data_IF_308913121492
#
_entry.id   IF_308913121492
#
_cell.length_a   1.000
_cell.length_b   1.000
_cell.length_c   1.000
_cell.angle_alpha   90.00
_cell.angle_beta   90.00
_cell.angle_gamma   90.00
#
_symmetry.space_group_name_H-M   'P 1'
#
loop_
_entity.id
_entity.type
_entity.pdbx_description
1 polymer ?
#
# COMPACT_ATOMS: atom_id res chain seq x y z
N UNK A 1 -14.93 0.96 19.05
CA UNK A 1 -15.46 1.63 16.98
C UNK A 1 -14.24 1.78 16.67
N UNK A 2 -13.63 0.64 15.63
CA UNK A 2 -12.62 0.36 15.10
C UNK A 2 -12.64 1.65 14.10
N UNK A 3 -12.05 2.34 13.76
CA UNK A 3 -11.65 3.36 13.22
C UNK A 3 -11.83 3.08 11.67
N UNK A 4 -12.78 3.87 10.82
CA UNK A 4 -12.93 3.61 9.20
C UNK A 4 -11.15 3.17 8.96
N UNK A 5 -10.52 2.26 8.27
CA UNK A 5 -9.19 2.43 7.17
C UNK A 5 -9.55 3.20 5.91
N UNK A 6 -8.96 4.18 5.73
CA UNK A 6 -8.83 5.33 4.73
C UNK A 6 -9.23 4.60 3.88
N UNK A 7 -10.58 4.98 2.86
CA UNK A 7 -10.77 4.35 1.73
C UNK A 7 -10.08 4.93 0.33
N UNK A 8 -9.31 4.10 -0.69
CA UNK A 8 -8.49 3.94 -1.43
C UNK A 8 -9.07 5.45 -2.44
N UNK A 9 -10.17 5.75 -2.96
CA UNK A 9 -10.94 6.59 -3.17
C UNK A 9 -10.79 7.91 -2.70
N UNK A 10 -10.13 8.01 -1.12
CA UNK A 10 -10.20 9.07 -0.43
C UNK A 10 -8.32 9.79 -0.42
N UNK A 11 -7.46 9.02 -1.30
CA UNK A 11 -6.44 9.25 -1.48
C UNK A 11 -6.32 9.98 -2.92
N UNK A 12 -7.47 8.87 -3.89
CA UNK A 12 -7.46 9.79 -5.84
C UNK A 12 -7.48 11.29 -5.37
N UNK A 13 -8.42 11.40 -4.45
CA UNK A 13 -9.19 12.74 -4.67
C UNK A 13 -8.35 13.39 -3.85
N UNK A 14 -7.20 13.65 -3.52
CA UNK A 14 -6.17 14.24 -2.71
C UNK A 14 -5.06 14.76 -3.66
N UNK A 15 -5.03 13.65 -5.08
CA UNK A 15 -3.92 13.85 -5.89
C UNK A 15 -4.25 15.00 -6.77
N UNK A 16 -3.14 16.37 -6.68
CA UNK A 16 -2.89 17.26 -7.43
C UNK A 16 -3.50 16.50 -9.35
N UNK A 17 -3.95 18.09 -9.85
CA UNK A 17 -4.77 17.55 -11.51
C UNK A 17 -3.42 17.02 -12.06
N UNK A 18 -3.47 15.90 -12.12
CA UNK A 18 -2.45 14.86 -12.96
C UNK A 18 -2.16 15.48 -14.48
N UNK A 19 -0.75 15.92 -14.77
CA UNK A 19 -0.54 16.49 -16.12
C UNK A 19 -1.21 15.99 -17.26
N UNK A 20 -2.14 16.58 -17.78
CA UNK A 20 -3.00 16.23 -18.55
C UNK A 20 -1.39 15.72 -19.72
N UNK A 21 -1.16 14.62 -20.15
CA UNK A 21 -0.18 13.62 -21.15
C UNK A 21 -0.80 14.39 -22.53
N UNK A 22 0.03 14.27 -23.59
CA UNK A 22 -0.67 14.06 -24.69
C UNK A 22 -2.07 13.27 -25.14
N UNK A 23 -2.55 13.97 -25.82
CA UNK A 23 -3.80 13.43 -26.14
C UNK A 23 -4.30 11.67 -26.57
N UNK A 24 -4.89 10.98 -25.50
CA UNK A 24 -4.62 9.45 -25.66
C UNK A 24 -4.89 9.26 -27.30
N UNK A 25 -4.33 8.37 -27.81
CA UNK A 25 -4.42 7.83 -29.07
C UNK A 25 -5.50 6.82 -29.18
N UNK A 26 -6.53 6.82 -30.14
CA UNK A 26 -7.47 6.29 -30.21
C UNK A 26 -7.41 4.44 -29.97
N UNK A 27 -6.23 3.94 -29.99
CA UNK A 27 -5.67 2.53 -29.49
C UNK A 27 -5.88 2.81 -27.99
N UNK A 28 -5.12 3.56 -27.48
CA UNK A 28 -5.02 3.36 -26.44
C UNK A 28 -6.48 3.80 -25.23
N UNK A 29 -7.19 4.68 -25.79
CA UNK A 29 -8.65 4.73 -25.32
C UNK A 29 -9.33 3.71 -25.74
N UNK A 30 -9.36 3.01 -26.56
CA UNK A 30 -10.47 1.20 -26.57
C UNK A 30 -9.08 0.69 -25.79
N UNK A 31 -8.23 0.49 -25.47
CA UNK A 31 -7.68 -0.69 -24.70
C UNK A 31 -8.12 -0.59 -23.25
N UNK A 32 -7.87 1.41 -22.70
CA UNK A 32 -8.81 1.68 -21.71
C UNK A 32 -10.29 1.64 -21.51
N UNK A 33 -11.14 1.81 -22.15
CA UNK A 33 -12.82 1.53 -22.56
C UNK A 33 -12.80 -0.29 -22.08
N UNK A 34 -11.80 -0.97 -23.00
CA UNK A 34 -11.78 -2.36 -22.67
C UNK A 34 -11.72 -2.97 -21.05
N UNK A 35 -11.52 -2.02 -20.43
CA UNK A 35 -10.91 -2.13 -19.09
C UNK A 35 -12.20 -1.97 -18.01
N UNK A 36 -12.98 -1.84 -18.81
CA UNK A 36 -14.42 -1.15 -17.94
C UNK A 36 -14.84 -2.30 -16.96
N UNK A 37 -14.86 -2.10 -15.86
CA UNK A 37 -15.62 -4.12 -15.06
C UNK A 37 -17.10 -4.04 -15.40
N UNK A 38 -17.64 -4.96 -15.54
CA UNK A 38 -18.87 -5.08 -15.77
C UNK A 38 -20.21 -5.03 -14.62
N UNK A 39 -20.96 -4.33 -15.49
CA UNK A 39 -22.15 -3.11 -14.57
C UNK A 39 -22.40 -4.06 -13.26
N UNK A 40 -21.95 -5.62 -13.48
CA UNK A 40 -22.54 -6.17 -12.16
C UNK A 40 -21.74 -6.70 -11.06
N UNK A 41 -20.25 -5.87 -11.16
CA UNK A 41 -19.93 -5.51 -9.61
C UNK A 41 -20.56 -5.16 -8.56
N UNK A 42 -21.45 -5.42 -8.14
CA UNK A 42 -21.85 -4.55 -6.52
C UNK A 42 -20.90 -4.48 -5.33
N UNK A 43 -20.22 -5.74 -5.42
CA UNK A 43 -19.49 -5.66 -4.58
C UNK A 43 -17.88 -6.22 -4.60
N UNK A 44 -17.04 -4.91 -3.64
CA UNK A 44 -16.11 -4.95 -3.11
C UNK A 44 -14.92 -6.26 -3.29
N UNK A 45 -14.15 -6.75 -4.27
CA UNK A 45 -13.30 -7.85 -4.21
C UNK A 45 -12.71 -7.62 -2.73
N UNK A 46 -12.17 -9.27 -2.46
CA UNK A 46 -11.87 -9.66 -0.87
C UNK A 46 -10.81 -10.25 -1.30
N UNK A 47 -9.72 -10.50 -0.43
CA UNK A 47 -8.91 -11.54 -0.22
C UNK A 47 -8.85 -12.72 -1.37
N UNK A 48 -10.23 -13.22 -0.76
CA UNK A 48 -9.90 -14.63 -1.45
C UNK A 48 -10.36 -14.55 -3.14
N UNK A 49 -10.42 -13.43 -3.43
CA UNK A 49 -11.07 -12.89 -5.27
C UNK A 49 -9.30 -12.27 -5.35
N UNK A 50 -8.76 -12.14 -4.91
CA UNK A 50 -7.39 -11.63 -4.97
C UNK A 50 -6.45 -13.09 -5.70
N UNK A 51 -6.11 -13.73 -4.20
CA UNK A 51 -5.70 -14.98 -4.61
C UNK A 51 -6.03 -16.06 -5.41
N UNK A 52 -7.86 -15.94 -5.91
CA UNK A 52 -8.28 -16.72 -6.97
C UNK A 52 -7.85 -15.48 -8.21
N UNK A 53 -7.81 -14.96 -8.33
CA UNK A 53 -7.58 -13.93 -9.52
C UNK A 53 -5.57 -14.32 -9.92
N UNK A 54 -4.77 -14.55 -8.58
CA UNK A 54 -3.71 -14.30 -9.43
C UNK A 54 -3.43 -15.77 -9.62
N UNK A 55 -4.19 -17.37 -9.08
CA UNK A 55 -3.82 -18.46 -9.73
C UNK A 55 -4.32 -18.58 -10.76
N UNK A 56 -5.81 -18.19 -11.17
CA UNK A 56 -5.90 -18.35 -12.60
C UNK A 56 -5.33 -17.64 -13.75
N UNK A 57 -5.02 -16.47 -13.38
CA UNK A 57 -4.11 -15.29 -14.74
C UNK A 57 -2.79 -15.32 -15.05
N UNK A 58 -2.21 -16.07 -13.37
CA UNK A 58 -0.84 -15.97 -14.03
C UNK A 58 -0.22 -17.18 -13.65
N UNK A 59 -0.89 -18.22 -12.74
CA UNK A 59 -0.51 -19.53 -11.75
C UNK A 59 0.30 -18.72 -10.57
N UNK A 60 0.39 -17.51 -10.08
CA UNK A 60 1.03 -17.56 -8.88
C UNK A 60 -0.22 -17.73 -7.51
N UNK A 61 0.46 -18.12 -6.62
CA UNK A 61 0.42 -18.52 -5.25
C UNK A 61 1.04 -17.92 -4.91
N UNK A 62 0.67 -17.04 -3.53
CA UNK A 62 1.86 -16.10 -2.59
C UNK A 62 2.44 -17.50 -1.21
N UNK A 63 3.41 -17.23 -1.17
CA UNK A 63 3.95 -17.53 -0.10
C UNK A 63 3.49 -17.34 1.39
N UNK A 64 2.62 -17.72 1.74
CA UNK A 64 2.23 -17.23 2.91
C UNK A 64 3.22 -17.63 4.26
N UNK A 65 3.21 -16.85 5.23
CA UNK A 65 4.03 -17.32 6.44
C UNK A 65 3.09 -17.24 7.67
N UNK A 66 3.74 -17.50 8.87
CA UNK A 66 2.87 -16.87 10.48
C UNK A 66 3.34 -15.29 10.36
N UNK A 67 2.17 -14.80 10.48
CA UNK A 67 2.60 -13.12 10.89
C UNK A 67 3.80 -12.63 11.82
N UNK A 68 4.35 -13.86 12.86
CA UNK A 68 5.37 -12.40 13.56
C UNK A 68 6.51 -13.12 12.29
N UNK A 69 6.80 -13.71 11.72
CA UNK A 69 7.57 -13.92 10.18
C UNK A 69 7.47 -12.76 8.80
N UNK A 70 6.43 -12.44 9.11
CA UNK A 70 5.94 -11.59 8.05
C UNK A 70 6.12 -10.24 8.47
N UNK A 71 6.20 -9.86 9.90
CA UNK A 71 6.57 -8.76 10.69
C UNK A 71 8.50 -8.64 10.38
N UNK A 72 8.84 -9.87 10.89
CA UNK A 72 10.32 -9.96 10.51
C UNK A 72 11.07 -9.27 9.37
N UNK A 73 10.22 -9.86 7.96
CA UNK A 73 10.97 -9.51 7.10
C UNK A 73 9.98 -8.28 6.52
N UNK A 74 9.38 -7.68 7.31
CA UNK A 74 8.40 -6.30 6.72
C UNK A 74 9.25 -5.97 7.20
N UNK A 75 10.31 -5.62 9.08
CA UNK A 75 11.06 -4.95 9.79
C UNK A 75 12.38 -4.63 8.70
N UNK A 76 13.06 -6.34 8.20
CA UNK A 76 14.47 -6.08 6.98
C UNK A 76 14.12 -5.42 6.13
N UNK A 77 13.00 -5.15 5.52
CA UNK A 77 12.91 -4.08 4.50
C UNK A 77 12.94 -2.97 5.00
N UNK A 78 12.03 -2.48 5.48
CA UNK A 78 12.33 -0.88 6.43
C UNK A 78 13.58 -0.78 6.88
N UNK A 79 14.49 -1.32 7.36
CA UNK A 79 15.49 -0.71 7.88
C UNK A 79 16.36 -0.91 6.60
N UNK A 80 16.16 -1.80 5.88
CA UNK A 80 17.52 -1.31 4.44
C UNK A 80 17.14 -0.24 3.56
N UNK A 81 15.86 0.26 4.01
CA UNK A 81 15.28 1.20 3.52
C UNK A 81 15.66 2.91 4.07
N UNK A 82 16.00 2.90 5.50
CA UNK A 82 16.38 3.74 6.16
C UNK A 82 14.89 3.94 6.87
N UNK A 83 13.78 3.23 7.01
CA UNK A 83 12.44 3.61 7.85
C UNK A 83 13.08 3.41 9.14
N UNK A 84 12.91 3.75 10.54
CA UNK A 84 12.40 3.78 11.71
C UNK A 84 11.39 3.01 11.87
N UNK A 85 11.65 2.36 13.23
CA UNK A 85 10.74 1.62 14.52
C UNK A 85 9.52 2.37 14.63
N UNK A 86 9.85 3.85 15.04
CA UNK A 86 8.67 4.55 15.19
C UNK A 86 7.98 4.87 13.87
N UNK A 87 8.38 4.96 12.98
CA UNK A 87 7.77 5.08 12.16
C UNK A 87 6.40 4.55 11.41
N UNK A 88 7.37 2.92 11.19
CA UNK A 88 6.76 1.65 10.84
C UNK A 88 5.83 1.17 11.63
N UNK A 89 5.89 0.87 12.90
CA UNK A 89 5.00 0.09 13.84
C UNK A 89 3.83 1.18 14.02
N UNK A 90 4.29 3.38 13.98
CA UNK A 90 2.73 3.43 14.19
C UNK A 90 1.83 3.35 13.02
N UNK A 91 2.35 3.82 11.75
CA UNK A 91 1.74 3.52 10.09
C UNK A 91 0.82 1.93 10.33
N UNK A 92 1.50 0.94 10.98
CA UNK A 92 1.08 -0.12 11.26
C UNK A 92 -0.16 -0.09 12.02
N UNK A 93 0.11 0.58 13.50
CA UNK A 93 -0.74 0.50 14.51
C UNK A 93 -1.78 1.20 14.06
N UNK A 94 -1.58 2.38 13.00
CA UNK A 94 -2.76 2.98 12.66
C UNK A 94 -3.77 2.35 11.45
N UNK A 95 -3.50 1.56 10.34
CA UNK A 95 -4.08 1.04 8.74
C UNK A 95 -4.43 -0.45 9.00
N UNK A 96 -3.78 -1.06 10.63
CA UNK A 96 -3.99 -1.92 10.90
C UNK A 96 -5.40 -2.48 12.09
N UNK A 97 -4.92 -0.99 12.84
CA UNK A 97 -5.80 -0.92 14.27
C UNK A 97 -5.09 -2.00 14.91
N UNK A 98 -3.76 -1.87 15.01
CA UNK A 98 -2.34 -2.17 15.93
C UNK A 98 -3.24 -3.74 16.21
N UNK A 99 -3.87 -4.52 15.52
CA UNK A 99 -3.98 -5.86 15.66
C UNK A 99 -3.92 -6.86 14.03
N UNK A 100 -4.24 -5.97 13.46
CA UNK A 100 -4.02 -6.81 11.86
C UNK A 100 -3.28 -7.44 11.86
N UNK A 101 -3.17 -8.60 10.54
CA UNK A 101 -2.22 -9.14 9.88
C UNK A 101 -2.25 -8.48 8.49
N UNK A 102 -0.68 -9.26 7.62
CA UNK A 102 -0.78 -8.79 6.43
C UNK A 102 -1.61 -8.72 5.70
N UNK A 103 -2.42 -9.59 5.84
CA UNK A 103 -4.14 -9.59 5.18
C UNK A 103 -4.78 -8.93 5.72
N UNK A 104 -5.23 -7.63 6.03
CA UNK A 104 -5.89 -7.32 7.12
C UNK A 104 -6.72 -6.09 5.68
N UNK A 105 -7.76 -6.26 5.00
CA UNK A 105 -8.51 -5.37 4.25
C UNK A 105 -9.49 -4.46 4.86
N UNK A 106 -9.40 -3.04 4.00
CA UNK A 106 -10.11 -1.80 4.46
C UNK A 106 -11.51 -2.83 4.63
N UNK A 107 -12.35 -2.18 6.10
CA UNK A 107 -13.67 -2.56 6.45
C UNK A 107 -13.83 -4.14 6.96
N UNK A 108 -13.06 -4.51 7.23
CA UNK A 108 -12.89 -6.14 7.41
C UNK A 108 -12.20 -6.00 9.20
N UNK A 109 -13.16 -5.99 10.02
CA UNK A 109 -12.22 -6.58 10.92
C UNK A 109 -10.99 -7.49 11.50
N UNK A 110 -9.90 -6.76 11.61
CA UNK A 110 -8.45 -7.48 11.87
C UNK A 110 -8.62 -9.01 12.59
N UNK A 111 -10.02 -8.67 13.65
CA UNK A 111 -9.85 -9.41 14.69
C UNK A 111 -10.86 -10.84 14.61
N UNK A 112 -12.23 -10.09 14.13
CA UNK A 112 -13.20 -11.13 14.24
C UNK A 112 -13.37 -11.65 12.82
N UNK A 113 -12.69 -11.19 11.83
CA UNK A 113 -12.69 -11.52 10.91
C UNK A 113 -13.85 -11.03 9.55
N UNK A 114 -14.82 -10.25 10.65
CA UNK A 114 -16.42 -9.67 9.78
C UNK A 114 -16.34 -8.57 9.40
N UNK A 115 -17.40 -8.50 8.48
CA UNK A 115 -17.23 -6.93 7.89
C UNK A 115 -17.46 -7.16 6.30
N UNK A 116 -17.33 -6.04 5.64
CA UNK A 116 -17.37 -6.31 3.98
C UNK A 116 -16.38 -5.50 3.56
N UNK A 117 -15.79 -5.65 2.71
CA UNK A 117 -14.60 -4.50 1.99
C UNK A 117 -15.09 -3.45 1.67
N UNK A 118 -14.77 -2.10 2.24
CA UNK A 118 -14.67 -0.84 2.03
C UNK A 118 -13.89 -0.66 0.74
N UNK A 119 -13.03 -0.82 0.54
CA UNK A 119 -11.98 -0.76 -0.70
C UNK A 119 -10.90 -1.67 -0.74
N UNK A 120 -10.06 -1.97 -1.79
CA UNK A 120 -9.11 -2.72 -1.66
C UNK A 120 -7.66 -2.28 -0.96
N UNK A 121 -7.91 -1.53 -0.02
CA UNK A 121 -6.63 -1.57 0.78
C UNK A 121 -6.39 -2.33 1.56
N UNK A 122 -4.86 -3.15 1.51
CA UNK A 122 -4.45 -4.15 2.18
C UNK A 122 -3.63 -4.29 2.71
N UNK A 123 -3.04 -5.26 3.88
CA UNK A 123 -1.67 -5.14 4.33
C UNK A 123 -1.52 -4.23 5.49
N UNK A 124 -0.13 -3.72 6.02
CA UNK A 124 0.38 -3.23 6.85
C UNK A 124 0.46 -1.58 6.27
N UNK A 125 0.84 -1.56 5.34
CA UNK A 125 0.54 -0.10 4.34
C UNK A 125 -1.17 0.50 4.04
N UNK A 126 -1.75 -0.24 3.99
CA UNK A 126 -3.31 -0.12 3.27
C UNK A 126 -3.08 -0.07 1.42
N UNK A 127 -2.53 -0.95 1.16
CA UNK A 127 -1.73 -0.66 -0.15
C UNK A 127 -3.26 -0.79 -1.25
N UNK A 128 -3.44 0.27 -2.22
CA UNK A 128 -4.27 0.09 -3.39
C UNK A 128 -3.95 -0.93 -4.44
N UNK A 129 -5.09 -1.19 -5.18
CA UNK A 129 -5.07 -2.35 -5.86
C UNK A 129 -4.08 -1.30 -7.03
N UNK A 130 -4.45 -0.13 -7.33
CA UNK A 130 -3.75 0.82 -8.25
C UNK A 130 -2.58 1.14 -8.06
N UNK A 131 -2.25 1.19 -6.67
CA UNK A 131 -0.65 1.44 -6.33
C UNK A 131 0.23 0.02 -6.36
N UNK A 132 -0.76 -0.84 -6.09
CA UNK A 132 -0.01 -2.80 -6.92
C UNK A 132 0.52 -2.62 -8.56
N UNK A 133 -0.54 -2.37 -9.15
CA UNK A 133 -0.17 -1.43 -10.71
C UNK A 133 0.88 -0.96 -10.37
N UNK A 134 1.12 0.12 -10.39
CA UNK A 134 2.31 1.03 -10.05
C UNK A 134 3.36 0.72 -10.10
N UNK A 135 3.23 0.01 -8.69
CA UNK A 135 4.30 -0.51 -8.08
C UNK A 135 5.34 -1.44 -9.03
N UNK A 136 4.06 -2.95 -9.81
CA UNK A 136 4.46 -3.93 -10.82
C UNK A 136 4.82 -3.11 -12.27
N UNK A 137 4.26 -2.23 -12.55
CA UNK A 137 4.77 -1.62 -13.65
C UNK A 137 6.17 -0.82 -13.47
N UNK A 138 6.69 0.34 -12.30
CA UNK A 138 7.99 0.67 -12.18
C UNK A 138 9.18 0.05 -11.65
N UNK A 139 8.88 -0.99 -10.75
CA UNK A 139 9.70 -1.75 -9.74
C UNK A 139 9.39 -2.85 -9.87
N UNK A 140 8.44 -3.46 -11.39
CA UNK A 140 8.77 -5.03 -11.44
C UNK A 140 10.02 -5.56 -11.84
N UNK A 141 10.95 -5.45 -12.25
CA UNK A 141 12.11 -5.57 -12.41
C UNK A 141 13.32 -5.91 -11.66
N UNK A 142 13.10 -4.95 -10.89
CA UNK A 142 13.96 -4.57 -9.45
C UNK A 142 13.58 -5.78 -8.51
N UNK A 143 11.92 -6.08 -8.44
CA UNK A 143 11.38 -7.56 -7.34
C UNK A 143 12.06 -8.59 -8.19
N UNK A 144 11.64 -9.06 -9.58
CA UNK A 144 12.39 -10.05 -10.32
C UNK A 144 13.80 -10.61 -10.11
N UNK A 145 14.52 -9.36 -10.07
CA UNK A 145 15.73 -9.44 -9.67
C UNK A 145 16.29 -9.97 -8.50
N UNK A 146 15.95 -9.01 -7.10
CA UNK A 146 15.85 -9.55 -5.75
C UNK A 146 15.47 -11.05 -5.42
N UNK A 147 14.27 -11.63 -6.59
CA UNK A 147 14.07 -13.39 -5.97
C UNK A 147 15.14 -14.01 -6.67
N UNK A 148 16.04 -13.25 -8.31
CA UNK A 148 17.20 -14.51 -8.61
C UNK A 148 17.98 -14.24 -7.63
N UNK A 149 18.43 -12.75 -6.94
CA UNK A 149 19.05 -13.05 -6.45
C UNK A 149 19.22 -13.79 -4.80
N UNK A 150 17.79 -13.83 -4.38
CA UNK A 150 17.52 -14.76 -3.04
C UNK A 150 17.56 -16.42 -3.51
N UNK A 151 17.63 -16.45 -5.00
CA UNK A 151 17.55 -17.61 -5.27
C UNK A 151 18.97 -18.38 -5.24
N UNK A 152 19.93 -17.44 -5.54
CA UNK A 152 21.47 -17.30 -5.94
C UNK A 152 22.16 -17.41 -4.38
N UNK A 153 21.64 -17.21 -3.11
CA UNK A 153 22.32 -17.13 -1.87
C UNK A 153 22.95 -18.80 -1.96
N UNK A 154 24.68 -18.47 -1.67
CA UNK A 154 24.71 -19.95 -1.28
C UNK A 154 23.92 -20.62 0.27
N UNK A 155 23.77 -21.79 -0.11
CA UNK A 155 22.81 -22.70 1.16
C UNK A 155 21.47 -22.30 0.68
N UNK A 156 20.95 -21.93 -0.36
CA UNK A 156 19.65 -21.82 -0.49
C UNK A 156 19.15 -23.33 -1.28
N UNK A 157 18.33 -23.67 -0.65
CA UNK A 157 18.12 -25.38 -1.01
C UNK A 157 17.41 -25.24 -2.59
N UNK A 158 17.52 -26.09 -3.66
CA UNK A 158 17.57 -26.23 -4.97
C UNK A 158 16.07 -26.04 -5.11
N UNK A 159 15.13 -26.84 -4.38
CA UNK A 159 13.06 -26.83 -4.59
C UNK A 159 12.97 -25.33 -3.58
N UNK A 160 13.87 -24.59 -3.05
CA UNK A 160 13.56 -22.84 -2.93
C UNK A 160 14.20 -22.01 -4.19
N UNK A 161 14.97 -22.49 -4.39
CA UNK A 161 15.77 -21.31 -5.41
C UNK A 161 15.05 -21.48 -6.87
N UNK A 162 14.53 -23.00 -7.05
CA UNK A 162 13.57 -23.00 -8.10
C UNK A 162 12.40 -22.23 -8.04
N UNK A 163 11.47 -21.99 -6.95
CA UNK A 163 10.47 -21.38 -6.50
C UNK A 163 10.59 -19.61 -6.74
N UNK A 164 11.78 -19.61 -6.55
CA UNK A 164 12.08 -18.08 -6.30
C UNK A 164 12.54 -17.58 -8.11
N UNK A 165 13.07 -18.16 -8.59
CA UNK A 165 13.01 -18.06 -10.30
C UNK A 165 11.71 -18.21 -10.95
N UNK A 166 10.84 -19.40 -10.72
CA UNK A 166 9.45 -19.48 -11.60
C UNK A 166 8.47 -18.02 -10.59
N UNK A 167 8.96 -17.74 -9.35
CA UNK A 167 8.10 -16.48 -8.92
C UNK A 167 8.72 -15.38 -9.87
N UNK A 168 9.99 -15.46 -9.99
CA UNK A 168 10.49 -14.13 -10.71
C UNK A 168 9.93 -13.65 -12.16
N UNK A 169 9.53 -15.54 -12.54
CA UNK A 169 8.99 -15.30 -14.14
C UNK A 169 7.77 -15.08 -14.22
N UNK A 170 7.09 -15.74 -13.21
CA UNK A 170 5.43 -14.56 -13.10
C UNK A 170 4.97 -13.13 -13.18
N UNK A 171 6.28 -12.40 -11.79
CA UNK A 171 6.48 -10.96 -11.69
C UNK A 171 6.53 -10.37 -13.15
N UNK A 172 7.62 -11.27 -14.20
CA UNK A 172 7.76 -10.18 -15.45
C UNK A 172 6.61 -9.96 -16.30
N UNK A 173 5.50 -11.46 -16.13
CA UNK A 173 4.28 -12.03 -16.83
C UNK A 173 3.25 -10.37 -16.27
N UNK A 174 3.01 -11.06 -15.03
CA UNK A 174 2.40 -9.66 -14.23
C UNK A 174 2.78 -8.02 -14.17
N UNK A 175 3.95 -7.77 -14.62
CA UNK A 175 4.69 -6.34 -14.98
C UNK A 175 4.18 -6.34 -16.37
N UNK A 176 4.41 -6.96 -17.30
CA UNK A 176 4.13 -6.89 -18.90
C UNK A 176 2.61 -6.37 -18.91
N UNK A 177 1.64 -6.97 -18.57
CA UNK A 177 0.45 -6.74 -17.67
C UNK A 177 0.24 -5.18 -17.11
N UNK A 178 1.00 -4.83 -16.52
CA UNK A 178 0.69 -3.30 -15.75
C UNK A 178 1.43 -2.29 -16.52
N UNK A 179 2.26 -2.93 -17.57
CA UNK A 179 3.13 -2.01 -18.89
C UNK A 179 2.12 -1.68 -19.56
N UNK A 180 1.20 -2.80 -20.01
CA UNK A 180 0.09 -2.32 -20.91
C UNK A 180 -0.81 -1.43 -21.42
N UNK A 181 -0.59 -0.46 -20.30
CA UNK A 181 -1.29 1.04 -20.47
C UNK A 181 -0.43 1.96 -19.60
N UNK A 182 -0.87 3.57 -19.81
CA UNK A 182 -0.04 4.44 -19.90
C UNK A 182 0.27 4.39 -18.09
N UNK A 183 1.31 4.75 -17.46
CA UNK A 183 1.93 5.33 -16.51
C UNK A 183 1.06 6.35 -15.20
N UNK A 184 -0.12 6.12 -15.22
CA UNK A 184 -1.46 6.97 -14.99
C UNK A 184 -2.26 6.53 -13.56
N UNK A 185 -2.36 7.04 -12.95
CA UNK A 185 -3.16 6.57 -11.13
C UNK A 185 -4.47 6.20 -11.81
N UNK A 186 -5.03 6.65 -12.60
CA UNK A 186 -6.72 6.87 -13.02
C UNK A 186 -6.89 5.65 -14.25
N UNK A 187 -5.94 5.34 -15.53
CA UNK A 187 -5.43 3.76 -16.01
C UNK A 187 -5.10 2.82 -14.96
N UNK A 188 -4.14 2.87 -14.38
CA UNK A 188 -3.97 1.96 -13.17
C UNK A 188 -5.34 1.33 -12.44
N UNK A 189 -6.47 1.92 -11.99
CA UNK A 189 -7.00 2.07 -11.09
C UNK A 189 -8.13 1.19 -11.96
N UNK A 190 -8.58 1.57 -13.64
CA UNK A 190 -9.71 0.62 -13.92
C UNK A 190 -8.42 -0.66 -14.70
N UNK A 191 -7.11 -0.94 -14.69
CA UNK A 191 -6.59 -1.85 -14.88
C UNK A 191 -7.14 -2.73 -13.54
N UNK A 192 -6.85 -2.25 -12.31
CA UNK A 192 -6.63 -2.84 -11.00
C UNK A 192 -7.92 -3.64 -11.00
N UNK A 193 -9.20 -3.38 -11.84
CA UNK A 193 -10.63 -3.85 -11.01
C UNK A 193 -10.71 -5.07 -12.10
N UNK A 194 -9.80 -5.28 -13.05
CA UNK A 194 -9.87 -6.39 -13.87
C UNK A 194 -9.35 -7.58 -12.93
N UNK A 195 -9.57 -8.90 -13.66
CA UNK A 195 -8.96 -10.45 -12.97
C UNK A 195 -7.71 -9.73 -12.99
N UNK A 196 -6.99 -9.88 -13.89
CA UNK A 196 -5.84 -9.52 -14.09
C UNK A 196 -4.80 -8.56 -13.39
N UNK A 197 -5.65 -7.38 -13.11
CA UNK A 197 -5.14 -6.32 -11.90
C UNK A 197 -5.07 -7.06 -10.00
N UNK A 198 -6.53 -7.55 -10.17
CA UNK A 198 -6.89 -8.30 -9.00
C UNK A 198 -5.95 -9.02 -8.37
N UNK A 199 -5.39 -10.33 -9.89
CA UNK A 199 -4.10 -11.19 -9.50
C UNK A 199 -3.03 -10.57 -9.34
N UNK A 200 -2.86 -8.86 -9.51
CA UNK A 200 -1.56 -8.62 -8.83
C UNK A 200 -1.52 -8.04 -7.83
N UNK A 201 -2.64 -7.55 -7.85
CA UNK A 201 -2.83 -7.43 -6.09
C UNK A 201 -2.37 -8.15 -4.98
N UNK A 202 -2.93 -9.18 -5.63
CA UNK A 202 -2.16 -10.77 -4.40
C UNK A 202 -0.70 -10.39 -4.08
N UNK A 203 0.30 -9.94 -5.16
CA UNK A 203 1.65 -9.45 -4.59
C UNK A 203 1.93 -9.05 -2.88
N UNK A 204 1.08 -8.41 -2.42
CA UNK A 204 1.13 -7.84 -0.82
C UNK A 204 0.66 -9.54 -0.16
N UNK A 205 0.12 -9.99 -0.25
CA UNK A 205 0.16 -11.00 0.32
C UNK A 205 1.48 -12.03 0.31
N UNK A 206 1.99 -11.88 -1.08
CA UNK A 206 3.30 -12.71 -0.57
C UNK A 206 4.25 -12.51 0.00
N UNK A 207 5.20 -13.34 1.09
CA UNK A 207 6.53 -13.04 1.86
C UNK A 207 7.75 -12.65 1.11
N UNK A 208 8.10 -12.74 -0.03
CA UNK A 208 8.95 -12.47 -0.79
C UNK A 208 9.11 -11.33 -1.13
N UNK A 209 7.99 -10.39 -1.55
CA UNK A 209 7.37 -9.49 -2.65
C UNK A 209 6.69 -8.45 -1.69
N UNK A 210 5.59 -8.83 -1.01
CA UNK A 210 4.53 -8.11 -0.25
C UNK A 210 5.33 -6.97 0.86
N UNK A 211 6.18 -7.35 1.73
CA UNK A 211 7.13 -6.91 2.57
C UNK A 211 7.90 -5.46 1.90
N UNK A 212 8.37 -5.67 0.69
CA UNK A 212 8.86 -4.84 0.38
C UNK A 212 7.79 -3.91 -0.80
N UNK A 213 7.31 -4.57 -1.12
CA UNK A 213 6.28 -3.95 -2.62
C UNK A 213 5.83 -2.77 -1.11
N UNK A 214 4.87 -3.28 0.36
CA UNK A 214 4.56 -2.42 1.22
C UNK A 214 5.40 -0.96 1.34
N UNK A 215 6.63 -1.30 1.72
CA UNK A 215 7.85 -0.40 2.42
C UNK A 215 8.10 0.21 1.54
N UNK A 216 7.72 0.03 0.15
CA UNK A 216 8.51 0.67 -0.88
C UNK A 216 7.67 2.39 -1.67
N UNK A 217 6.33 1.80 -0.98
CA UNK A 217 5.28 3.23 -0.98
C UNK A 217 5.82 4.00 0.53
N UNK A 218 5.94 3.49 1.83
CA UNK A 218 6.75 4.44 2.70
C UNK A 218 7.95 4.99 2.04
N UNK A 219 8.93 4.28 1.40
CA UNK A 219 10.04 4.88 0.85
C UNK A 219 10.04 6.33 0.28
N UNK A 220 8.67 6.16 -0.79
CA UNK A 220 8.63 6.98 -1.75
C UNK A 220 8.30 8.43 -1.08
N UNK A 221 7.53 8.16 -0.16
CA UNK A 221 7.16 9.31 0.46
C UNK A 221 8.15 9.80 1.65
N UNK A 222 9.18 9.17 2.12
CA UNK A 222 10.27 10.05 2.50
C UNK A 222 11.14 10.29 1.84
N UNK A 223 11.55 10.15 0.52
CA UNK A 223 12.12 10.58 -0.39
C UNK A 223 12.02 11.58 -0.97
N UNK A 224 10.31 12.13 -1.13
CA UNK A 224 9.57 13.24 -1.48
C UNK A 224 9.73 13.98 -0.30
N UNK A 225 9.71 14.09 0.68
CA UNK A 225 10.15 14.80 1.96
C UNK A 225 11.11 15.59 2.19
N UNK A 226 12.37 14.48 2.11
CA UNK A 226 13.68 14.97 1.94
C UNK A 226 13.50 15.84 1.17
N UNK A 227 13.58 15.99 -0.47
CA UNK A 227 13.38 16.71 -1.45
C UNK A 227 12.82 17.90 -1.22
N UNK A 228 12.06 17.70 -0.26
CA UNK A 228 10.99 19.04 -0.20
C UNK A 228 11.69 20.08 1.64
N UNK A 229 12.95 19.01 1.23
CA UNK A 229 13.47 19.87 3.02
C UNK A 229 12.87 19.43 4.74
N UNK A 230 11.95 18.09 4.60
CA UNK A 230 11.66 17.10 5.64
C UNK A 230 12.36 15.96 5.42
N UNK A 231 13.64 16.10 5.98
CA UNK A 231 14.33 14.98 5.43
C UNK A 231 14.08 13.84 6.76
N UNK A 232 13.34 14.40 7.77
CA UNK A 232 12.85 13.74 9.44
C UNK A 232 11.47 13.67 9.30
N UNK A 233 10.63 12.59 8.97
CA UNK A 233 9.20 12.66 9.45
C UNK A 233 8.76 11.56 10.68
N UNK A 234 7.97 12.04 11.28
CA UNK A 234 7.37 10.99 12.36
C UNK A 234 6.48 10.33 11.85
N UNK A 235 6.04 8.96 12.66
CA UNK A 235 5.18 7.75 11.89
C UNK A 235 3.86 9.13 11.59
N UNK A 236 3.38 9.87 12.78
CA UNK A 236 2.62 10.92 11.97
C UNK A 236 2.62 11.24 10.76
N UNK A 237 3.53 11.90 10.52
CA UNK A 237 3.85 13.13 9.67
C UNK A 237 3.80 12.41 8.48
N UNK A 238 4.27 11.35 8.82
CA UNK A 238 4.38 9.81 7.16
C UNK A 238 3.18 9.60 6.90
N UNK A 239 2.10 9.06 8.02
CA UNK A 239 0.68 9.17 7.51
C UNK A 239 -0.06 10.16 7.20
N UNK A 240 0.10 11.48 7.16
CA UNK A 240 -0.37 12.59 7.16
C UNK A 240 -0.20 12.47 5.34
N UNK A 241 0.98 12.22 4.78
CA UNK A 241 1.51 11.87 3.47
C UNK A 241 1.20 10.58 2.63
N UNK A 242 0.85 9.58 3.58
CA UNK A 242 -0.02 8.41 2.89
C UNK A 242 -0.92 8.87 2.94
N UNK A 243 -1.81 9.40 3.60
CA UNK A 243 -3.51 9.69 3.71
C UNK A 243 -3.60 10.89 2.74
N UNK A 244 -2.62 12.40 2.88
CA UNK A 244 -3.28 13.28 1.11
C UNK A 244 -2.55 13.58 0.51
N UNK A 245 -1.89 12.25 0.10
CA UNK A 245 -0.78 12.34 -1.00
C UNK A 245 0.85 13.08 -0.43
N UNK A 246 1.50 13.22 -0.86
CA UNK A 246 3.07 13.38 -1.37
C UNK A 246 3.04 14.83 -1.19
N UNK A 247 2.45 15.48 -1.99
CA UNK A 247 2.41 17.19 -1.79
C UNK A 247 1.40 17.69 -0.98
N UNK A 248 0.17 16.92 -1.15
CA UNK A 248 -0.71 17.86 -0.23
C UNK A 248 -0.38 17.72 1.60
N UNK A 249 0.25 16.54 1.53
CA UNK A 249 0.68 15.80 2.72
C UNK A 249 1.73 16.93 3.36
N UNK A 250 3.05 17.27 2.77
CA UNK A 250 3.80 18.49 3.00
C UNK A 250 3.26 19.78 3.03
N UNK A 251 2.08 19.91 2.16
CA UNK A 251 1.61 21.19 2.09
C UNK A 251 1.22 21.53 3.40
N UNK A 252 0.26 20.58 4.21
CA UNK A 252 -0.23 20.46 5.39
C UNK A 252 0.38 20.50 6.94
N UNK A 253 1.96 20.44 6.23
CA UNK A 253 3.37 20.30 7.62
C UNK A 253 3.48 21.63 7.30
N UNK A 254 3.76 22.67 6.18
CA UNK A 254 3.62 23.71 6.87
C UNK A 254 2.86 24.56 7.61
N UNK A 255 3.66 26.17 7.83
CA UNK A 255 2.82 27.15 9.10
C UNK A 255 1.46 27.12 8.71
N UNK A 256 1.19 27.89 6.91
CA UNK A 256 0.07 28.25 6.63
C UNK A 256 -0.52 26.71 6.58
N UNK A 257 -0.71 25.86 5.91
CA UNK A 257 -1.16 24.82 5.67
C UNK A 257 -1.99 24.04 7.27
N UNK A 258 -0.94 24.44 8.26
CA UNK A 258 -1.31 23.56 9.76
C UNK A 258 -2.72 24.46 10.01
N UNK A 259 -2.42 25.93 9.89
CA UNK A 259 -3.67 26.57 9.91
C UNK A 259 -4.98 26.37 9.40
N UNK A 260 -5.05 25.93 8.09
CA UNK A 260 -5.84 25.79 7.02
C UNK A 260 -6.57 24.31 6.95
N UNK A 261 -8.27 24.94 6.87
CA UNK A 261 -9.28 23.23 7.05
C UNK A 261 -8.54 22.59 6.18
N UNK A 262 -9.19 21.06 6.86
CA UNK A 262 -8.46 20.33 6.00
C UNK A 262 -9.92 19.99 4.84
N UNK A 263 -10.91 20.44 4.47
CA UNK A 263 -11.56 20.48 3.13
C UNK A 263 -10.59 21.36 2.13
N UNK A 264 -9.64 21.96 2.64
CA UNK A 264 -9.35 22.85 1.50
C UNK A 264 -7.88 21.99 0.51
N UNK A 265 -7.71 20.70 0.98
CA UNK A 265 -6.61 19.66 0.80
C UNK A 265 -7.78 18.31 0.51
N UNK A 266 -8.87 18.18 0.82
CA UNK A 266 -9.32 16.85 0.18
C UNK A 266 -10.26 17.37 -0.46
N UNK A 267 -10.79 16.33 -2.04
CA UNK A 267 -12.06 16.78 -2.14
C UNK A 267 -13.05 15.77 -1.77
N UNK A 268 -13.93 16.60 -2.33
CA UNK A 268 -15.72 16.53 -1.04
C UNK A 268 -15.96 14.89 -0.90
N UNK A 269 -16.26 14.17 -1.52
CA UNK A 269 -16.31 13.01 -1.31
C UNK A 269 -15.12 11.88 -0.76
N UNK A 270 -14.08 12.42 -0.73
CA UNK A 270 -12.66 11.84 0.25
C UNK A 270 -13.07 12.44 1.81
N UNK A 271 -13.12 13.89 1.87
CA UNK A 271 -13.60 14.62 3.02
C UNK A 271 -15.12 13.79 3.63
N UNK A 272 -16.01 13.68 2.99
CA UNK A 272 -16.88 13.49 3.75
C UNK A 272 -17.09 11.92 4.25
N UNK A 273 -16.66 11.03 3.29
CA UNK A 273 -16.37 9.44 3.62
C UNK A 273 -15.34 9.36 4.43
N UNK A 274 -14.11 10.54 5.17
CA UNK A 274 -13.09 9.94 5.70
C UNK A 274 -13.18 10.81 7.17
N UNK A 275 -14.08 10.19 8.31
CA UNK A 275 -14.57 10.98 9.79
C UNK A 275 -13.09 11.54 10.47
N UNK A 276 -11.87 10.97 9.73
CA UNK A 276 -11.00 11.66 10.66
C UNK A 276 -10.64 12.67 10.48
N UNK A 277 -10.28 13.24 8.64
CA UNK A 277 -10.16 14.73 8.22
C UNK A 277 -11.08 15.39 8.43
N UNK A 278 -12.72 15.33 8.92
CA UNK A 278 -13.34 16.02 8.77
C UNK A 278 -13.33 17.17 9.89
N UNK A 279 -14.17 18.49 9.62
CA UNK A 279 -14.32 19.72 10.79
C UNK A 279 -12.71 19.38 11.63
N UNK A 280 -11.88 20.05 10.62
CA UNK A 280 -10.61 19.88 11.55
C UNK A 280 -9.27 20.79 10.31
N UNK A 281 -8.74 21.26 10.94
CA UNK A 281 -7.34 21.77 10.52
C UNK A 281 -6.34 21.14 10.51
N UNK A 282 -5.26 21.21 9.37
CA UNK A 282 -4.10 20.63 9.47
C UNK A 282 -3.28 20.07 10.50
N UNK A 283 -3.00 21.00 11.62
CA UNK A 283 -2.46 20.68 13.07
C UNK A 283 -3.47 19.54 13.75
N UNK A 284 -4.96 19.82 13.89
CA UNK A 284 -6.03 19.02 14.55
C UNK A 284 -5.72 18.11 13.26
N UNK A 285 -5.64 17.33 12.46
CA UNK A 285 -5.44 16.21 11.90
C UNK A 285 -4.22 16.05 12.28
N UNK A 286 -3.30 16.06 12.24
CA UNK A 286 -1.81 15.55 12.54
C UNK A 286 -1.91 15.14 14.40
N UNK A 287 -2.60 16.05 14.96
CA UNK A 287 -2.79 15.53 16.17
C UNK A 287 -3.91 14.11 16.56
N UNK A 288 -5.00 14.07 15.74
CA UNK A 288 -5.39 13.24 15.66
C UNK A 288 -4.68 11.85 15.10
N UNK A 289 -4.29 11.94 14.45
CA UNK A 289 -3.36 10.87 13.66
C UNK A 289 -2.50 10.69 14.77
N UNK A 290 -2.06 11.51 15.69
CA UNK A 290 -1.00 11.08 16.86
C UNK A 290 -1.56 10.09 17.73
N UNK A 291 -2.84 10.99 18.33
CA UNK A 291 -3.56 10.18 19.22
C UNK A 291 -4.16 8.99 19.44
N UNK A 292 -4.45 8.48 17.95
CA UNK A 292 -4.71 7.22 17.24
C UNK A 292 -3.54 6.33 17.27
N UNK A 293 -2.25 6.81 16.51
CA UNK A 293 -1.18 5.99 16.86
C UNK A 293 -0.72 5.49 18.38
N UNK A 294 -0.75 6.50 19.18
CA UNK A 294 -0.57 6.66 20.75
C UNK A 294 -1.48 5.28 21.26
N UNK A 295 -3.10 5.09 21.05
CA UNK A 295 -3.80 4.43 21.11
C UNK A 295 -3.57 2.81 20.88
N UNK A 296 -3.15 2.96 19.56
CA UNK A 296 -3.22 1.41 19.04
C UNK A 296 -1.70 1.09 18.99
N UNK A 297 -0.66 1.80 19.14
CA UNK A 297 0.95 1.22 19.26
C UNK A 297 0.76 0.17 20.71
N UNK A 298 -0.19 0.35 21.39
CA UNK A 298 -0.17 -0.27 22.82
C UNK A 298 -1.05 -1.98 22.64
N UNK A 299 -1.14 -2.11 22.03
CA UNK A 299 -2.25 -3.33 21.27
C UNK A 299 -1.25 -4.52 20.96
N UNK A 300 -1.47 -5.79 21.15
CA UNK A 300 -0.86 -6.83 21.08
C UNK A 300 -0.34 -6.89 19.60
N UNK A 301 -0.84 -6.65 18.49
CA UNK A 301 0.07 -6.81 17.20
C UNK A 301 0.55 -5.54 16.98
N UNK A 302 0.67 -4.26 17.69
CA UNK A 302 2.00 -3.73 17.34
C UNK A 302 3.26 -3.51 18.60
N UNK A 303 2.50 -4.07 20.06
CA UNK A 303 3.65 -4.42 20.85
C UNK A 303 4.57 -5.91 20.22
N UNK A 304 4.16 -6.95 19.57
CA UNK A 304 5.06 -7.71 19.14
C UNK A 304 5.75 -7.19 17.80
N UNK A 305 5.15 -6.36 16.69
CA UNK A 305 5.99 -5.63 15.49
C UNK A 305 6.99 -5.07 15.82
N UNK A 306 7.10 -4.10 17.31
CA UNK A 306 8.32 -3.59 17.96
C UNK A 306 9.08 -4.24 18.30
N UNK A 307 8.78 -5.41 19.23
CA UNK A 307 9.76 -6.22 19.64
C UNK A 307 10.41 -6.76 18.45
N UNK A 308 9.76 -7.53 17.41
CA UNK A 308 10.23 -7.93 16.23
C UNK A 308 10.56 -7.25 15.41
N UNK A 309 11.00 -5.85 15.20
CA UNK A 309 11.80 -4.62 14.92
C UNK A 309 13.35 -4.59 15.71
N UNK A 310 12.91 -4.49 17.02
CA UNK A 310 14.06 -4.71 17.80
C UNK A 310 15.28 -6.18 17.61
N UNK A 311 14.40 -7.25 17.36
CA UNK A 311 15.17 -8.49 17.12
C UNK A 311 16.01 -8.18 15.93
N UNK A 312 15.32 -7.78 14.75
CA UNK A 312 15.97 -7.60 13.26
C UNK A 312 16.98 -6.68 13.16
N UNK A 313 16.63 -5.08 14.21
CA UNK A 313 17.83 -4.17 14.06
C UNK A 313 19.43 -4.72 15.12
N UNK A 314 19.32 -5.46 15.80
CA UNK A 314 20.29 -6.08 16.77
C UNK A 314 21.43 -7.17 15.95
N UNK A 315 20.77 -7.45 14.44
CA UNK A 315 21.57 -8.23 13.68
C UNK A 315 22.45 -8.03 12.34
#
# INVERSE_FOLDING_TARGET
MLGQAHTPDDYIATQPPQYLGPELTPDVARAIASLQPPAEVRQLPGVADFLKQAKEQFGFVPKVVAEREFKRLYARESLRVGLTKEQVVRVYALETGGQGGYDTLSGINPVTRQGTPKSSALGYAQILHANSIGAAAKHGDEFAKRLIALAAVPGTPAGRAAELKAKAAILRKMMRVARSVPYEWNVHRRLAATAKGLGIHALNLDADVGPWLQVLKLKQLLEAAASAGHPKLTGAQLELMNLAGPRTGLEMLEPVGRTMPTANFFEEGGYYRNAIVRDKNGAELLAALEERMNANVKLPGSIEFAQVFDEVARR
#
